data_IF_485468890888
#
_entry.id   IF_485468890888
#
_cell.length_a   1.000
_cell.length_b   1.000
_cell.length_c   1.000
_cell.angle_alpha   90.00
_cell.angle_beta   90.00
_cell.angle_gamma   90.00
#
_symmetry.space_group_name_H-M   'P 1'
#
loop_
_entity.id
_entity.type
_entity.pdbx_description
1 polymer ?
#
# COMPACT_ATOMS: atom_id res chain seq x y z
N UNK A 1 19.46 32.24 -87.94
CA UNK A 1 19.12 30.95 -86.81
C UNK A 1 19.42 31.75 -85.60
N UNK A 2 18.90 32.11 -84.98
CA UNK A 2 18.36 33.28 -83.64
C UNK A 2 18.89 31.45 -82.90
N UNK A 3 19.46 31.55 -81.84
CA UNK A 3 18.91 31.37 -80.62
C UNK A 3 19.31 31.42 -79.37
N UNK A 4 17.91 31.83 -78.98
CA UNK A 4 17.16 32.40 -78.26
C UNK A 4 17.50 31.41 -76.51
N UNK A 5 18.44 31.67 -75.68
CA UNK A 5 18.42 31.20 -74.49
C UNK A 5 17.38 31.69 -73.56
N UNK A 6 16.81 29.91 -73.30
CA UNK A 6 15.30 30.67 -72.09
C UNK A 6 16.17 31.64 -70.90
N UNK A 7 15.22 32.54 -70.79
CA UNK A 7 15.39 33.46 -69.54
C UNK A 7 14.97 33.27 -68.71
N UNK A 8 14.48 31.89 -68.52
CA UNK A 8 13.80 31.41 -66.78
C UNK A 8 14.75 30.85 -66.03
N UNK A 9 16.26 30.24 -66.59
CA UNK A 9 16.91 29.19 -65.69
C UNK A 9 17.73 30.32 -64.56
N UNK A 10 18.21 31.50 -64.84
CA UNK A 10 18.89 32.45 -64.03
C UNK A 10 18.40 32.48 -62.32
N UNK A 11 17.29 32.36 -62.21
CA UNK A 11 15.92 32.15 -60.70
C UNK A 11 16.66 31.07 -60.30
N UNK A 12 15.71 29.87 -61.20
CA UNK A 12 15.39 28.31 -60.57
C UNK A 12 17.11 27.58 -60.09
N UNK A 13 18.43 28.19 -60.53
CA UNK A 13 19.28 28.00 -59.77
C UNK A 13 19.73 28.08 -58.55
N UNK A 14 19.23 29.45 -57.94
CA UNK A 14 19.29 29.90 -57.11
C UNK A 14 18.51 29.12 -55.99
N UNK A 15 17.23 28.75 -56.30
CA UNK A 15 15.64 28.08 -55.70
C UNK A 15 16.88 26.81 -55.06
N UNK A 16 16.88 26.05 -56.61
CA UNK A 16 17.62 24.38 -55.91
C UNK A 16 18.69 24.58 -55.09
N UNK A 17 19.67 25.48 -54.92
CA UNK A 17 20.95 25.64 -54.20
C UNK A 17 19.94 26.06 -52.60
N UNK A 18 19.10 26.86 -52.81
CA UNK A 18 18.62 27.20 -51.37
C UNK A 18 18.07 25.96 -50.73
N UNK A 19 17.08 24.92 -51.89
CA UNK A 19 16.52 24.02 -51.48
C UNK A 19 17.33 22.60 -50.94
N UNK A 20 18.52 22.80 -51.39
CA UNK A 20 19.74 21.94 -50.49
C UNK A 20 20.34 22.40 -49.16
N UNK A 21 20.41 23.69 -49.30
CA UNK A 21 21.12 23.69 -47.82
C UNK A 21 19.73 24.08 -46.94
N UNK A 22 18.75 24.63 -47.47
CA UNK A 22 17.94 24.22 -46.33
C UNK A 22 17.42 22.20 -45.81
N UNK A 23 17.58 21.26 -46.85
CA UNK A 23 17.39 19.75 -46.98
C UNK A 23 18.56 19.68 -46.19
N UNK A 24 19.95 20.16 -46.63
CA UNK A 24 20.99 19.73 -45.14
C UNK A 24 21.00 20.07 -44.56
N UNK A 25 20.20 21.32 -43.80
CA UNK A 25 20.36 21.96 -42.67
C UNK A 25 19.34 21.26 -41.74
N UNK A 26 17.91 20.92 -42.29
CA UNK A 26 16.86 20.29 -41.68
C UNK A 26 17.70 18.82 -41.22
N UNK A 27 18.38 17.70 -42.05
CA UNK A 27 19.14 16.79 -41.62
C UNK A 27 19.91 17.08 -40.48
N UNK A 28 20.81 17.63 -40.65
CA UNK A 28 21.72 18.19 -39.61
C UNK A 28 21.07 18.37 -38.32
N UNK A 29 20.12 19.26 -38.20
CA UNK A 29 19.74 19.40 -36.85
C UNK A 29 18.63 18.63 -36.36
N UNK A 30 17.86 17.96 -37.45
CA UNK A 30 17.25 16.44 -36.62
C UNK A 30 18.38 15.24 -36.10
N UNK A 31 19.17 15.15 -37.20
CA UNK A 31 20.11 14.19 -36.42
C UNK A 31 21.10 14.51 -34.94
N UNK A 32 21.57 15.98 -34.73
CA UNK A 32 21.75 16.05 -33.93
C UNK A 32 20.69 16.51 -32.08
N UNK A 33 19.83 16.54 -32.82
CA UNK A 33 18.63 16.79 -32.01
C UNK A 33 17.82 15.54 -31.55
N UNK A 34 18.13 14.43 -31.88
CA UNK A 34 17.75 13.31 -31.83
C UNK A 34 19.05 12.45 -30.64
N UNK A 35 20.49 12.82 -31.09
CA UNK A 35 21.34 12.49 -30.29
C UNK A 35 21.34 12.97 -29.10
N UNK A 36 20.96 14.37 -28.95
CA UNK A 36 20.96 14.83 -27.39
C UNK A 36 19.73 14.44 -26.83
N UNK A 37 18.61 13.93 -27.53
CA UNK A 37 17.22 13.02 -27.16
C UNK A 37 18.00 11.94 -26.54
N UNK A 38 18.49 10.95 -27.72
CA UNK A 38 18.80 10.09 -26.66
C UNK A 38 20.13 9.66 -25.60
N UNK A 39 20.70 10.84 -25.18
CA UNK A 39 21.57 10.90 -24.58
C UNK A 39 21.20 11.39 -23.30
N UNK A 40 19.99 12.33 -23.26
CA UNK A 40 18.94 12.55 -22.39
C UNK A 40 18.16 11.49 -21.69
N UNK A 41 17.41 10.86 -22.30
CA UNK A 41 16.93 9.90 -22.09
C UNK A 41 17.76 8.52 -21.21
N UNK A 42 18.82 8.35 -21.72
CA UNK A 42 19.77 7.24 -21.18
C UNK A 42 20.79 7.86 -19.93
N UNK A 43 20.77 8.82 -19.61
CA UNK A 43 21.15 10.43 -18.71
C UNK A 43 19.90 9.80 -17.53
N UNK A 44 19.03 10.04 -18.11
CA UNK A 44 17.64 10.14 -16.95
C UNK A 44 17.03 8.85 -16.69
N UNK A 45 17.37 7.43 -17.69
CA UNK A 45 17.30 6.01 -17.23
C UNK A 45 18.40 5.47 -16.35
N UNK A 46 19.71 6.04 -16.60
CA UNK A 46 20.71 5.79 -15.48
C UNK A 46 20.73 6.61 -13.93
N UNK A 47 19.98 7.81 -13.91
CA UNK A 47 19.61 8.37 -12.76
C UNK A 47 18.46 7.83 -12.18
N UNK A 48 17.41 7.51 -12.98
CA UNK A 48 16.64 6.57 -12.09
C UNK A 48 17.18 5.67 -11.94
N UNK A 49 17.34 4.55 -12.14
CA UNK A 49 18.22 3.60 -11.53
C UNK A 49 18.83 3.81 -10.24
N UNK A 50 19.85 4.82 -10.39
CA UNK A 50 20.61 5.71 -8.95
C UNK A 50 19.68 6.01 -8.20
N UNK A 51 18.64 7.02 -8.38
CA UNK A 51 17.94 7.67 -7.46
C UNK A 51 16.86 6.60 -7.03
N UNK A 52 16.41 5.07 -7.50
CA UNK A 52 15.91 4.03 -6.72
C UNK A 52 16.28 3.07 -6.31
N UNK A 53 18.02 2.89 -6.29
CA UNK A 53 18.95 2.72 -5.29
C UNK A 53 19.20 3.37 -4.20
N UNK A 54 19.16 4.77 -4.07
CA UNK A 54 18.97 5.73 -2.95
C UNK A 54 17.98 5.65 -2.03
N UNK A 55 16.42 5.59 -2.57
CA UNK A 55 15.05 5.08 -1.93
C UNK A 55 15.52 3.76 -1.33
N UNK A 56 15.84 2.86 -1.77
CA UNK A 56 16.09 1.66 -1.61
C UNK A 56 17.36 1.45 -0.21
N UNK A 57 18.39 1.87 0.05
CA UNK A 57 18.84 2.55 0.51
C UNK A 57 18.77 3.33 2.33
N UNK A 58 17.76 4.65 1.96
CA UNK A 58 16.93 5.06 2.84
C UNK A 58 15.97 4.29 3.75
N UNK A 59 15.23 3.46 2.79
CA UNK A 59 14.12 2.21 3.45
C UNK A 59 14.73 1.59 4.20
N UNK A 60 16.40 0.94 3.64
CA UNK A 60 17.04 0.16 4.79
C UNK A 60 17.61 0.65 6.17
N UNK A 61 18.01 2.15 5.88
CA UNK A 61 18.21 2.60 7.17
C UNK A 61 17.14 3.36 7.78
N UNK A 62 16.02 3.25 7.43
CA UNK A 62 14.75 3.14 8.30
C UNK A 62 14.62 1.77 9.24
N UNK A 63 14.58 0.85 8.24
CA UNK A 63 14.43 -0.57 8.95
C UNK A 63 15.49 -1.14 10.54
N UNK A 64 16.81 -0.24 9.80
CA UNK A 64 17.71 -0.38 11.00
C UNK A 64 17.63 0.60 12.26
N UNK A 65 16.52 1.08 12.28
CA UNK A 65 16.62 2.53 13.11
C UNK A 65 17.04 3.65 12.94
N UNK A 66 17.92 4.14 12.12
CA UNK A 66 18.66 5.18 11.95
C UNK A 66 17.25 6.13 12.12
N UNK A 67 17.68 7.67 12.03
CA UNK A 67 17.30 9.04 12.40
C UNK A 67 16.57 9.13 11.00
N UNK A 68 15.48 9.44 10.78
CA UNK A 68 14.30 10.11 9.81
C UNK A 68 15.20 11.45 9.60
N UNK A 69 15.61 11.97 8.60
CA UNK A 69 16.06 12.97 7.27
C UNK A 69 16.63 12.59 6.19
N UNK A 70 17.01 13.56 6.03
CA UNK A 70 18.38 13.57 4.63
C UNK A 70 19.86 13.14 4.55
N UNK A 71 19.93 12.30 3.60
CA UNK A 71 21.62 11.80 3.64
C UNK A 71 21.78 11.67 2.06
N UNK A 72 23.23 11.71 1.87
CA UNK A 72 23.59 11.86 0.88
C UNK A 72 25.03 10.62 0.48
N UNK A 73 24.69 9.27 -0.08
CA UNK A 73 25.74 9.10 -0.95
C UNK A 73 26.47 9.58 -2.43
N UNK A 74 27.60 9.81 -2.32
CA UNK A 74 28.26 9.60 -3.70
C UNK A 74 27.28 11.32 -3.99
N UNK A 75 27.06 11.28 -5.03
CA UNK A 75 26.00 11.91 -6.07
C UNK A 75 24.93 12.03 -6.36
N UNK A 76 24.15 10.81 -4.94
CA UNK A 76 22.53 10.87 -4.70
C UNK A 76 22.87 11.21 -3.33
N UNK A 77 20.92 11.60 -3.07
CA UNK A 77 20.32 12.04 -2.10
C UNK A 77 19.48 10.96 -1.59
N UNK A 78 19.00 10.34 -0.60
CA UNK A 78 18.04 10.22 -0.01
C UNK A 78 17.08 10.67 1.26
N UNK A 79 16.15 11.23 1.56
CA UNK A 79 15.31 11.29 2.48
C UNK A 79 14.06 10.14 2.67
N UNK A 80 14.09 9.71 3.86
CA UNK A 80 13.24 8.60 4.64
C UNK A 80 12.46 9.86 5.86
N UNK A 81 11.20 8.93 5.75
CA UNK A 81 10.24 9.57 7.14
C UNK A 81 9.99 8.42 7.56
N UNK A 82 9.59 7.87 9.22
CA UNK A 82 9.00 6.75 9.58
C UNK A 82 7.69 7.32 10.55
N UNK A 83 6.68 7.18 10.01
CA UNK A 83 4.97 7.31 10.79
C UNK A 83 4.38 6.24 11.47
N UNK A 84 3.90 6.03 12.83
CA UNK A 84 2.98 4.81 13.20
C UNK A 84 1.81 4.66 12.15
N UNK A 85 1.64 3.44 12.03
CA UNK A 85 0.36 2.76 11.22
C UNK A 85 -0.46 2.54 12.23
N UNK A 86 -1.62 3.08 12.04
CA UNK A 86 -2.75 3.34 13.24
C UNK A 86 -2.24 4.23 14.39
N UNK A 87 -2.60 4.22 15.88
CA UNK A 87 -2.13 5.04 16.80
C UNK A 87 -2.71 6.55 16.72
N UNK A 88 -4.34 5.96 16.13
CA UNK A 88 -5.66 7.27 15.63
C UNK A 88 -6.86 6.99 16.42
N UNK A 89 -7.57 7.61 15.94
CA UNK A 89 -9.48 7.29 16.08
C UNK A 89 -9.42 7.02 14.52
N UNK A 90 -8.50 7.41 13.62
CA UNK A 90 -8.85 7.38 12.00
C UNK A 90 -8.87 5.58 11.78
N UNK A 91 -9.70 6.11 10.65
CA UNK A 91 -9.84 4.49 9.60
C UNK A 91 -8.76 4.04 9.31
N UNK A 92 -8.50 2.77 9.54
CA UNK A 92 -7.28 2.17 8.60
C UNK A 92 -7.68 1.45 7.69
N UNK A 93 -6.96 1.74 6.51
CA UNK A 93 -7.04 0.99 5.21
C UNK A 93 -5.74 -0.33 4.96
N UNK A 94 -6.06 -1.65 5.09
CA UNK A 94 -5.01 -2.42 5.32
C UNK A 94 -4.65 -3.11 4.12
N UNK A 95 -5.62 -2.40 3.18
CA UNK A 95 -4.97 -3.35 1.31
C UNK A 95 -5.74 -4.26 1.31
N UNK A 96 -4.77 -5.19 0.94
CA UNK A 96 -5.57 -6.90 -0.08
C UNK A 96 -5.48 -8.02 1.15
N UNK A 97 -6.60 -7.94 0.88
CA UNK A 97 -6.26 -9.38 1.83
C UNK A 97 -6.91 -10.57 1.20
N UNK A 98 -5.44 -11.82 1.05
CA UNK A 98 -6.47 -12.98 0.01
C UNK A 98 -6.81 -14.10 0.98
N UNK A 99 -7.88 -14.97 0.11
CA UNK A 99 -8.59 -15.63 0.39
C UNK A 99 -7.53 -16.85 1.01
N UNK A 100 -5.84 -17.14 0.53
CA UNK A 100 -5.21 -17.96 1.34
C UNK A 100 -4.56 -17.43 2.97
N UNK A 101 -4.68 -16.19 2.86
CA UNK A 101 -4.28 -15.56 4.02
C UNK A 101 -4.81 -14.89 5.02
N UNK A 102 -4.60 -14.48 5.91
CA UNK A 102 -5.18 -14.39 7.54
C UNK A 102 -4.47 -12.94 7.99
N UNK A 103 -4.59 -11.73 7.94
CA UNK A 103 -4.33 -10.18 8.19
C UNK A 103 -5.03 -10.28 9.49
N UNK A 104 -3.83 -9.80 10.31
CA UNK A 104 -3.76 -9.08 11.89
C UNK A 104 -3.99 -7.99 12.27
N UNK A 105 -5.02 -7.64 12.35
CA UNK A 105 -5.25 -5.98 13.29
C UNK A 105 -4.98 -6.09 14.93
N UNK A 106 -3.99 -5.55 15.60
CA UNK A 106 -3.79 -5.65 16.71
C UNK A 106 -4.71 -5.09 17.77
N UNK A 107 -5.09 -5.10 18.55
CA UNK A 107 -5.88 -4.84 19.97
C UNK A 107 -5.10 -4.24 21.31
N UNK A 108 -4.19 -5.06 20.78
CA UNK A 108 -2.79 -4.95 21.97
C UNK A 108 -2.01 -4.08 22.12
N UNK A 109 -1.48 -2.82 22.13
CA UNK A 109 -0.12 -2.52 21.68
C UNK A 109 1.26 -3.20 22.40
N UNK A 110 2.30 -2.43 21.40
CA UNK A 110 3.60 -3.64 21.80
C UNK A 110 4.56 -2.54 22.28
N UNK A 111 5.62 -3.10 22.92
CA UNK A 111 6.78 -2.73 23.35
C UNK A 111 7.79 -2.25 22.15
N UNK A 112 8.85 -1.41 22.24
CA UNK A 112 9.75 -1.09 21.73
C UNK A 112 10.39 -2.59 20.92
N UNK A 113 10.85 -3.69 21.28
CA UNK A 113 11.26 -4.95 21.23
C UNK A 113 9.84 -5.76 19.96
N UNK A 114 8.75 -5.19 20.26
CA UNK A 114 7.96 -5.72 19.10
C UNK A 114 6.96 -6.93 19.90
N UNK A 115 7.12 -6.88 21.63
CA UNK A 115 6.38 -7.89 22.66
C UNK A 115 4.80 -7.74 22.49
N UNK A 116 3.77 -7.98 23.21
CA UNK A 116 2.61 -7.54 23.58
C UNK A 116 2.24 -7.14 24.96
N UNK A 117 1.81 -6.02 25.22
CA UNK A 117 1.96 -5.03 26.73
C UNK A 117 0.36 -5.23 26.75
N UNK A 118 0.00 -7.00 27.28
CA UNK A 118 -1.22 -7.71 27.65
C UNK A 118 -2.09 -6.63 28.82
N UNK A 119 -2.99 -6.06 28.66
CA UNK A 119 -3.91 -5.36 30.10
C UNK A 119 -3.32 -3.90 30.57
N UNK A 120 -2.98 -3.38 29.52
CA UNK A 120 -2.70 -1.89 29.82
C UNK A 120 -3.45 -0.79 29.15
N UNK A 121 -3.50 0.38 30.07
CA UNK A 121 -3.87 1.27 29.86
C UNK A 121 -4.73 2.26 28.09
N UNK A 122 -3.24 1.66 27.68
CA UNK A 122 -3.07 1.68 26.08
C UNK A 122 -3.71 1.00 25.07
N UNK A 123 -4.08 -0.38 25.51
CA UNK A 123 -5.04 -1.36 24.50
C UNK A 123 -6.27 -0.75 24.28
N UNK A 124 -6.82 -1.37 23.17
CA UNK A 124 -8.19 -1.14 23.12
C UNK A 124 -9.35 -1.10 23.78
N UNK A 125 -10.52 -0.52 24.09
CA UNK A 125 -11.03 -0.73 25.38
C UNK A 125 -12.41 -0.55 24.76
N UNK A 126 -12.96 -0.24 23.08
CA UNK A 126 -13.68 -0.18 22.45
C UNK A 126 -14.38 -1.73 22.64
N UNK A 127 -15.79 -1.01 22.75
CA UNK A 127 -16.87 -2.51 22.50
C UNK A 127 -17.06 -3.14 21.25
N UNK A 128 -16.65 -2.06 20.47
CA UNK A 128 -17.04 -2.46 18.76
C UNK A 128 -15.82 -2.04 18.12
N UNK A 129 -15.87 -2.66 16.78
CA UNK A 129 -14.99 -2.47 16.13
C UNK A 129 -15.79 -2.36 14.36
N UNK A 130 -15.24 -1.67 13.37
CA UNK A 130 -16.24 -1.82 12.13
C UNK A 130 -14.88 -2.44 11.15
N UNK A 131 -15.48 -3.35 10.80
CA UNK A 131 -14.80 -4.12 9.30
C UNK A 131 -15.30 -3.55 8.06
N UNK A 132 -14.60 -3.25 6.97
CA UNK A 132 -15.47 -2.78 6.24
C UNK A 132 -14.58 -3.83 4.81
N UNK A 133 -15.42 -4.20 3.74
CA UNK A 133 -14.41 -4.68 2.42
C UNK A 133 -15.45 -4.64 1.22
N UNK A 134 -14.70 -5.04 0.23
CA UNK A 134 -14.77 -4.59 -1.41
C UNK A 134 -15.66 -5.75 -2.19
N UNK A 135 -14.71 -6.85 -1.59
CA UNK A 135 -15.54 -8.09 -2.62
C UNK A 135 -15.57 -9.54 -1.62
N UNK A 136 -16.30 -10.25 -2.04
CA UNK A 136 -16.41 -11.72 -1.49
C UNK A 136 -17.37 -11.32 0.29
N UNK A 137 -16.62 -12.59 0.88
CA UNK A 137 -17.41 -12.65 2.32
C UNK A 137 -15.99 -12.44 3.19
N UNK A 138 -16.23 -12.35 4.22
CA UNK A 138 -15.49 -12.38 5.81
C UNK A 138 -15.96 -12.65 7.10
N UNK A 139 -14.38 -13.34 7.12
CA UNK A 139 -14.38 -14.33 8.12
C UNK A 139 -13.76 -13.25 9.27
N UNK A 140 -14.32 -13.39 10.34
CA UNK A 140 -13.37 -12.16 11.60
C UNK A 140 -12.97 -13.42 12.49
N UNK A 141 -11.97 -13.34 13.51
CA UNK A 141 -11.18 -13.92 14.52
C UNK A 141 -10.66 -13.29 15.37
N UNK A 142 -11.87 -12.76 16.87
CA UNK A 142 -11.16 -12.28 17.95
C UNK A 142 -10.41 -12.39 18.95
N UNK A 143 -9.45 -12.05 19.00
CA UNK A 143 -8.27 -13.23 20.27
C UNK A 143 -8.24 -12.26 21.24
N UNK A 144 -9.01 -12.83 22.69
CA UNK A 144 -8.65 -11.86 23.86
C UNK A 144 -8.64 -12.95 24.84
N UNK A 145 -8.20 -12.19 26.17
CA UNK A 145 -8.37 -12.64 26.95
C UNK A 145 -9.41 -12.74 28.93
N UNK A 146 -10.10 -13.67 29.38
CA UNK A 146 -11.24 -13.28 29.98
C UNK A 146 -10.23 -13.83 31.25
N UNK A 147 -10.71 -12.81 32.65
CA UNK A 147 -9.49 -13.25 33.30
C UNK A 147 -7.75 -13.94 33.24
N UNK A 148 -7.94 -15.62 33.89
CA UNK A 148 -6.82 -16.22 33.15
C UNK A 148 -6.48 -16.68 31.98
N UNK A 149 -7.63 -16.59 30.95
CA UNK A 149 -7.75 -18.34 30.17
C UNK A 149 -7.95 -16.99 28.35
N UNK A 150 -7.33 -17.61 27.56
CA UNK A 150 -7.16 -17.09 26.42
C UNK A 150 -8.62 -17.81 25.73
N UNK A 151 -9.42 -16.37 24.41
CA UNK A 151 -10.52 -17.08 24.08
C UNK A 151 -10.80 -16.51 22.72
N UNK A 152 -11.43 -17.18 22.32
CA UNK A 152 -11.78 -16.77 21.03
C UNK A 152 -13.34 -16.57 20.52
N UNK A 153 -13.44 -15.15 20.12
CA UNK A 153 -14.79 -15.37 19.70
C UNK A 153 -14.73 -15.29 17.57
N UNK A 154 -15.87 -15.98 16.90
CA UNK A 154 -15.37 -15.56 15.90
C UNK A 154 -16.89 -15.44 14.76
N UNK A 155 -16.74 -14.60 14.09
CA UNK A 155 -18.16 -13.98 13.04
C UNK A 155 -17.84 -14.67 11.31
N UNK A 156 -18.44 -14.61 10.53
CA UNK A 156 -18.50 -14.67 9.63
C UNK A 156 -19.35 -14.47 8.61
N UNK A 157 -19.29 -12.90 7.96
CA UNK A 157 -20.32 -12.16 6.77
C UNK A 157 -20.16 -12.67 5.60
N UNK A 158 -21.80 -12.39 4.98
CA UNK A 158 -21.43 -13.12 3.13
C UNK A 158 -22.35 -11.95 3.01
N UNK A 159 -21.76 -10.73 1.85
CA UNK A 159 -23.23 -10.08 1.32
C UNK A 159 -24.10 -10.64 0.39
N UNK A 160 -23.85 -12.37 0.08
CA UNK A 160 -24.30 -12.46 -1.29
C UNK A 160 -25.51 -13.35 -0.35
N UNK A 161 -27.03 -13.32 -0.37
CA UNK A 161 -28.18 -13.83 -0.15
C UNK A 161 -28.37 -15.32 -0.49
N UNK A 162 -27.77 -15.68 -1.94
CA UNK A 162 -27.58 -16.90 -2.49
C UNK A 162 -26.62 -18.11 -1.90
N UNK A 163 -25.16 -17.03 -1.48
CA UNK A 163 -24.21 -17.73 -1.01
C UNK A 163 -25.15 -18.08 0.74
N UNK A 164 -25.49 -17.29 1.41
CA UNK A 164 -25.86 -17.25 2.91
C UNK A 164 -26.64 -18.47 2.87
N UNK A 165 -27.62 -19.17 1.66
CA UNK A 165 -28.34 -19.65 1.92
C UNK A 165 -27.46 -21.30 2.36
N UNK A 166 -26.52 -21.09 1.85
CA UNK A 166 -25.79 -22.35 1.78
C UNK A 166 -24.84 -22.72 2.88
N UNK A 167 -23.65 -21.16 3.05
CA UNK A 167 -22.87 -21.34 4.10
C UNK A 167 -23.12 -20.79 5.16
N UNK A 168 -24.37 -20.44 5.64
CA UNK A 168 -24.84 -19.71 6.99
C UNK A 168 -24.37 -18.82 7.65
N UNK A 169 -23.42 -18.38 6.73
CA UNK A 169 -22.51 -16.57 7.25
C UNK A 169 -23.71 -15.93 7.69
N UNK A 170 -23.76 -14.93 8.53
CA UNK A 170 -24.55 -13.39 8.64
C UNK A 170 -24.51 -12.70 7.35
N UNK A 171 -25.38 -12.01 7.70
CA UNK A 171 -25.71 -10.44 6.95
C UNK A 171 -24.57 -9.57 6.95
N UNK A 172 -24.11 -8.67 6.19
CA UNK A 172 -23.90 -7.60 6.34
C UNK A 172 -24.32 -6.53 6.78
N UNK A 173 -23.52 -5.21 7.15
CA UNK A 173 -24.51 -4.47 7.97
C UNK A 173 -24.68 -2.66 6.97
N UNK A 174 -25.39 -2.27 6.78
CA UNK A 174 -25.29 -0.81 6.18
C UNK A 174 -24.72 0.03 6.50
N UNK A 175 -24.61 0.77 5.93
CA UNK A 175 -23.88 2.62 6.82
C UNK A 175 -22.48 2.75 7.72
N UNK A 176 -21.86 1.44 7.73
CA UNK A 176 -20.79 1.09 8.25
C UNK A 176 -19.46 1.60 6.86
N UNK A 177 -18.41 2.67 7.49
CA UNK A 177 -17.56 3.26 7.04
C UNK A 177 -16.48 3.19 7.64
N UNK A 178 -15.16 2.54 6.78
CA UNK A 178 -14.07 2.24 6.80
C UNK A 178 -12.78 3.24 6.67
N UNK A 179 -13.85 4.62 5.70
CA UNK A 179 -12.43 5.50 5.10
C UNK A 179 -11.92 5.14 3.73
N UNK A 180 -12.55 4.31 3.35
CA UNK A 180 -12.47 4.00 1.51
C UNK A 180 -12.97 3.61 0.80
N UNK A 181 -14.62 3.65 0.79
CA UNK A 181 -15.54 3.37 -0.09
C UNK A 181 -15.89 2.13 -0.50
N UNK A 182 -15.18 1.38 0.59
CA UNK A 182 -15.65 0.11 0.66
C UNK A 182 -17.48 -0.62 0.48
N UNK A 183 -17.36 -1.31 -0.37
CA UNK A 183 -19.38 -1.84 -0.72
C UNK A 183 -19.98 -2.35 0.40
N UNK A 184 -19.20 -3.05 1.38
CA UNK A 184 -19.64 -3.81 2.59
C UNK A 184 -18.82 -3.93 3.88
N UNK A 185 -19.62 -3.67 5.04
CA UNK A 185 -19.26 -3.49 6.30
C UNK A 185 -19.64 -4.18 6.94
N UNK A 186 -19.63 -4.40 8.45
CA UNK A 186 -20.30 -5.28 9.67
C UNK A 186 -19.23 -4.60 10.77
N UNK A 187 -19.91 -4.61 11.55
CA UNK A 187 -19.81 -3.37 13.24
C UNK A 187 -19.75 -5.32 13.91
N UNK A 188 -18.30 -5.16 14.67
CA UNK A 188 -17.81 -6.52 15.35
C UNK A 188 -17.97 -6.25 16.71
N UNK A 189 -19.31 -6.92 17.46
CA UNK A 189 -19.28 -6.48 18.90
C UNK A 189 -17.98 -7.61 19.47
N UNK A 190 -16.83 -6.57 20.39
CA UNK A 190 -16.26 -6.97 20.81
C UNK A 190 -16.16 -7.51 22.32
N UNK A 191 -15.81 -8.51 22.92
CA UNK A 191 -15.79 -9.02 24.29
C UNK A 191 -15.83 -7.68 25.22
N UNK A 192 -16.31 -7.71 26.43
CA UNK A 192 -15.47 -6.66 28.01
C UNK A 192 -14.35 -7.42 28.42
N UNK A 193 -13.57 -7.50 27.65
CA UNK A 193 -12.36 -8.54 28.18
C UNK A 193 -11.25 -7.72 27.82
N UNK A 194 -10.03 -8.16 28.23
CA UNK A 194 -8.95 -7.54 27.35
C UNK A 194 -8.51 -8.25 26.29
N UNK A 195 -8.70 -7.15 24.80
CA UNK A 195 -9.05 -7.75 23.39
C UNK A 195 -6.95 -7.69 23.10
N UNK A 196 -6.72 -9.00 22.46
CA UNK A 196 -5.71 -8.80 22.16
C UNK A 196 -5.63 -9.12 20.30
N UNK A 197 -5.88 -9.23 19.73
CA UNK A 197 -6.14 -8.93 17.96
C UNK A 197 -7.28 -9.22 17.32
N UNK A 198 -7.64 -8.62 15.96
CA UNK A 198 -8.48 -9.04 15.30
C UNK A 198 -7.65 -9.77 14.25
N UNK A 199 -8.27 -11.05 13.52
CA UNK A 199 -7.60 -11.74 12.39
C UNK A 199 -9.05 -11.91 11.31
N UNK A 200 -8.54 -10.72 10.37
CA UNK A 200 -9.75 -11.03 8.88
C UNK A 200 -8.91 -12.01 7.91
N UNK A 201 -10.06 -12.74 7.62
CA UNK A 201 -10.13 -13.52 6.38
C UNK A 201 -11.18 -13.67 5.28
N UNK A 202 -10.53 -13.26 4.29
CA UNK A 202 -11.31 -13.24 3.33
C UNK A 202 -11.84 -14.45 2.51
N UNK A 203 -13.08 -14.53 2.06
CA UNK A 203 -13.59 -16.18 1.34
C UNK A 203 -14.45 -15.81 -0.44
N UNK A 204 -14.02 -16.43 -1.04
CA UNK A 204 -14.99 -16.68 -2.07
C UNK A 204 -13.82 -15.55 -3.21
N UNK A 205 -13.33 -14.18 -2.73
CA UNK A 205 -12.37 -13.51 -3.94
C UNK A 205 -11.63 -12.77 -2.62
N UNK A 206 -10.76 -12.67 -3.32
CA UNK A 206 -9.43 -11.22 -2.48
C UNK A 206 -10.37 -10.34 -1.98
N UNK A 207 -10.14 -9.37 -0.76
CA UNK A 207 -10.56 -8.15 -0.94
C UNK A 207 -9.82 -7.02 -0.30
N UNK A 208 -10.06 -5.70 -0.96
CA UNK A 208 -9.49 -4.81 0.12
C UNK A 208 -10.14 -4.60 1.31
N UNK A 209 -9.48 -4.18 2.40
CA UNK A 209 -10.05 -4.59 3.75
C UNK A 209 -9.75 -3.20 4.50
N UNK A 210 -10.64 -2.64 5.40
CA UNK A 210 -10.67 -1.65 5.71
C UNK A 210 -11.20 -1.99 7.42
N UNK A 211 -10.98 -0.93 8.17
CA UNK A 211 -11.21 -1.03 9.61
C UNK A 211 -11.45 0.45 10.33
N UNK A 212 -12.08 0.54 11.18
CA UNK A 212 -12.79 1.92 11.81
C UNK A 212 -12.76 1.29 13.39
N UNK A 213 -11.85 2.18 14.40
CA UNK A 213 -12.35 2.02 15.66
C UNK A 213 -13.35 2.46 15.93
N UNK A 214 -14.37 2.26 17.19
CA UNK A 214 -15.41 2.98 17.47
C UNK A 214 -14.96 4.38 17.61
N UNK A 215 -16.06 5.00 17.71
CA UNK A 215 -15.90 6.61 18.04
C UNK A 215 -15.68 6.86 19.29
N UNK A 216 -14.47 7.92 19.27
CA UNK A 216 -14.06 8.28 20.53
C UNK A 216 -12.51 7.02 20.61
N UNK A 217 -12.75 5.83 19.84
CA UNK A 217 -11.26 5.36 20.49
C UNK A 217 -10.10 5.21 19.45
N UNK A 218 -8.97 4.93 19.89
CA UNK A 218 -7.89 4.76 19.24
C UNK A 218 -7.29 3.48 18.31
N UNK A 219 -6.97 2.81 17.22
CA UNK A 219 -6.95 2.07 17.47
C UNK A 219 -5.14 1.57 17.76
N UNK A 220 -4.41 0.93 18.50
CA UNK A 220 -2.89 0.61 18.83
C UNK A 220 -2.05 0.77 17.45
N UNK A 221 -0.71 0.79 17.84
CA UNK A 221 0.21 1.01 16.72
C UNK A 221 -0.03 -0.70 15.98
N UNK A 222 -0.16 -0.23 14.71
CA UNK A 222 -0.21 -1.89 13.74
C UNK A 222 1.57 -1.95 13.24
N UNK A 223 1.80 -1.22 13.41
CA UNK A 223 3.40 -0.90 13.02
C UNK A 223 3.87 0.24 12.43
N UNK A 224 4.70 0.17 11.52
CA UNK A 224 5.60 1.55 11.18
C UNK A 224 4.92 1.93 9.37
N UNK A 225 4.98 2.75 9.25
CA UNK A 225 4.95 3.35 7.13
C UNK A 225 5.69 3.80 7.41
N UNK A 226 7.04 3.20 6.30
CA UNK A 226 7.93 3.81 5.59
C UNK A 226 8.27 4.83 4.79
N UNK A 227 8.22 5.83 4.21
CA UNK A 227 8.45 5.99 3.25
C UNK A 227 10.01 6.72 2.80
N UNK A 228 10.27 6.43 1.40
CA UNK A 228 11.78 7.08 1.53
C UNK A 228 11.70 7.43 -0.09
N UNK A 229 12.64 8.67 -0.86
CA UNK A 229 12.61 9.14 -1.51
C UNK A 229 13.81 9.46 -1.78
N UNK A 230 14.53 9.09 -3.12
CA UNK A 230 15.91 8.87 -3.29
C UNK A 230 15.98 9.73 -4.64
N UNK A 231 17.43 10.48 -4.97
CA UNK A 231 17.32 11.66 -5.72
C UNK A 231 18.46 11.44 -6.46
N UNK A 232 18.69 11.48 -7.68
CA UNK A 232 20.07 11.46 -8.92
C UNK A 232 20.29 12.60 -9.82
N UNK A 233 20.93 13.77 -9.84
CA UNK A 233 20.73 14.95 -10.59
C UNK A 233 19.01 15.23 -10.38
N UNK A 234 18.58 15.57 -11.83
CA UNK A 234 16.71 15.96 -11.44
C UNK A 234 15.57 14.68 -11.29
N UNK A 235 16.27 13.09 -11.19
CA UNK A 235 15.25 12.12 -11.07
C UNK A 235 15.28 11.36 -9.69
N UNK A 236 13.99 11.82 -9.13
CA UNK A 236 13.77 10.99 -8.16
C UNK A 236 12.95 9.75 -8.40
N UNK A 237 12.49 9.38 -7.40
CA UNK A 237 12.42 7.65 -6.76
C UNK A 237 11.83 7.83 -5.50
N UNK A 238 10.44 7.81 -4.90
CA UNK A 238 9.61 7.71 -4.08
C UNK A 238 9.82 5.68 -3.65
N UNK A 239 9.71 5.14 -2.65
CA UNK A 239 9.05 3.82 -2.65
C UNK A 239 8.23 4.29 -0.66
N UNK A 240 7.34 3.06 -0.42
CA UNK A 240 6.81 3.18 0.74
C UNK A 240 6.81 1.76 0.75
N UNK A 241 6.82 1.10 2.50
CA UNK A 241 6.33 0.22 2.84
C UNK A 241 5.58 0.03 3.87
N UNK A 242 4.59 -0.44 4.67
CA UNK A 242 3.97 -0.63 5.54
C UNK A 242 4.51 -2.33 6.59
N UNK A 243 5.78 -2.01 7.30
CA UNK A 243 5.91 -3.35 8.48
C UNK A 243 5.08 -3.20 8.97
N UNK A 244 3.99 -4.50 9.38
CA UNK A 244 3.33 -4.40 10.36
C UNK A 244 3.88 -5.65 11.82
N UNK A 245 3.68 -5.47 12.92
CA UNK A 245 3.92 -5.73 13.71
C UNK A 245 4.00 -7.55 13.52
N UNK A 246 4.58 -8.83 14.24
CA UNK A 246 4.82 -9.93 13.34
C UNK A 246 3.33 -10.61 14.43
N UNK A 247 2.42 -11.17 13.25
CA UNK A 247 1.65 -12.04 13.75
C UNK A 247 1.45 -14.13 13.68
N UNK A 248 0.77 -14.18 14.43
CA UNK A 248 0.46 -16.24 13.91
C UNK A 248 0.72 -16.05 12.54
N UNK A 249 1.49 -17.33 12.07
CA UNK A 249 0.65 -17.44 10.50
C UNK A 249 -0.43 -18.41 10.56
N UNK A 250 -1.45 -18.04 9.76
CA UNK A 250 -2.53 -18.67 9.06
C UNK A 250 -2.69 -20.52 9.91
N UNK A 251 -1.68 -21.03 9.31
CA UNK A 251 -1.50 -22.39 10.00
C UNK A 251 -2.37 -22.66 11.19
N UNK A 252 -1.97 -21.84 12.20
CA UNK A 252 -2.16 -22.16 13.37
C UNK A 252 -3.57 -22.12 13.87
N UNK A 253 -4.47 -21.25 13.28
CA UNK A 253 -6.00 -20.80 12.65
C UNK A 253 -7.11 -22.47 13.07
N UNK A 254 -5.88 -23.17 12.62
CA UNK A 254 -6.65 -24.78 12.41
C UNK A 254 -6.86 -25.83 13.79
N UNK A 255 -5.73 -25.34 14.58
CA UNK A 255 -5.46 -26.08 15.70
C UNK A 255 -5.87 -25.44 16.96
N UNK A 256 -6.06 -24.44 16.84
CA UNK A 256 -7.03 -23.58 18.09
C UNK A 256 -8.55 -24.23 17.84
N UNK A 257 -9.01 -25.24 17.06
CA UNK A 257 -9.92 -26.03 17.72
C UNK A 257 -10.08 -27.22 18.88
N UNK A 258 -10.69 -26.33 19.47
CA UNK A 258 -10.62 -27.44 20.90
C UNK A 258 -12.08 -27.50 21.16
N UNK A 259 -12.42 -28.76 20.67
CA UNK A 259 -13.98 -29.74 20.50
C UNK A 259 -14.70 -29.52 21.77
N UNK A 260 -15.31 -28.14 21.97
CA UNK A 260 -15.89 -28.21 23.25
C UNK A 260 -17.44 -27.99 22.51
N UNK A 261 -18.45 -28.75 22.94
CA UNK A 261 -19.73 -29.30 22.07
C UNK A 261 -20.44 -27.90 21.55
N UNK A 262 -20.97 -28.31 20.43
CA UNK A 262 -21.80 -27.47 19.46
C UNK A 262 -22.96 -27.60 20.57
N UNK A 263 -23.50 -26.64 21.42
CA UNK A 263 -25.32 -26.77 21.35
C UNK A 263 -25.97 -25.73 20.86
N UNK A 264 -27.06 -26.29 20.67
CA UNK A 264 -27.40 -25.64 19.21
C UNK A 264 -28.02 -23.94 20.23
#
# INVERSE_FOLDING_TARGET
>A
MEKNFPQGERGQVLLIVLLVMVVGLTIGLSLATRSVTDIKISTQLEQSSQAFSAAEAGLEAALKGETAGTYTIGNTTYTFSTTTSGGTDAPLSLGKVSVADTYTVWLTNHDGDGNLQIGESYDYDGSSIDVCWDQGAMETTVLYKDGTTYKVSRGAYDPSSDRRANNKFSDVEGGINCGGGFAFGKRINLPSSILLALRLRAFYSDANVGVAPQTGQALPSQGIDISSTGTAGETTRKISIRQNYPSLPPIFDYVLFSGGGASK
#
